data_IF_622496936801
#
_entry.id   IF_622496936801
#
_cell.length_a   1.000
_cell.length_b   1.000
_cell.length_c   1.000
_cell.angle_alpha   90.00
_cell.angle_beta   90.00
_cell.angle_gamma   90.00
#
_symmetry.space_group_name_H-M   'P 1'
#
loop_
_entity.id
_entity.type
_entity.pdbx_description
1 polymer ?
#
# COMPACT_ATOMS: atom_id res chain seq x y z
N UNK A 1 -4.62 -11.30 -12.30
CA UNK A 1 -4.49 -10.90 -10.61
C UNK A 1 -2.45 -10.76 -11.36
N UNK A 2 -2.45 -9.35 -11.41
CA UNK A 2 -0.94 -8.81 -11.54
C UNK A 2 -0.24 -9.46 -10.61
N UNK A 3 0.85 -10.18 -11.28
CA UNK A 3 2.17 -10.70 -10.72
C UNK A 3 2.79 -10.18 -9.95
N UNK A 4 2.95 -8.45 -10.32
CA UNK A 4 3.60 -8.27 -9.03
C UNK A 4 2.97 -7.30 -7.81
N UNK A 5 1.80 -7.20 -7.82
CA UNK A 5 0.65 -7.94 -6.60
C UNK A 5 1.13 -8.71 -5.49
N UNK A 6 0.85 -9.97 -6.18
CA UNK A 6 1.31 -10.76 -5.42
C UNK A 6 2.54 -11.00 -5.22
N UNK A 7 3.76 -10.73 -5.88
CA UNK A 7 5.42 -10.33 -5.05
C UNK A 7 5.65 -9.17 -3.94
N UNK A 8 4.67 -8.37 -3.93
CA UNK A 8 4.73 -7.10 -3.07
C UNK A 8 3.93 -7.61 -1.74
N UNK A 9 3.27 -8.44 -1.78
CA UNK A 9 2.13 -9.61 -0.99
C UNK A 9 3.37 -10.00 -0.14
N UNK A 10 4.40 -11.02 -0.86
CA UNK A 10 4.95 -11.93 -0.40
C UNK A 10 6.06 -11.37 0.18
N UNK A 11 6.89 -10.10 -0.21
CA UNK A 11 8.30 -9.47 0.25
C UNK A 11 7.45 -8.85 1.55
N UNK A 12 6.44 -8.05 1.66
CA UNK A 12 6.15 -6.97 2.48
C UNK A 12 5.15 -8.06 3.86
N UNK A 13 5.00 -9.02 3.65
CA UNK A 13 3.34 -10.05 4.22
C UNK A 13 2.59 -9.24 4.37
N UNK A 14 2.30 -8.11 3.52
CA UNK A 14 0.82 -7.29 3.88
C UNK A 14 -0.03 -8.47 2.87
N UNK A 15 -1.65 -7.93 2.89
CA UNK A 15 -2.62 -8.67 2.22
C UNK A 15 -2.79 -7.82 0.84
N UNK A 16 -3.12 -8.54 -0.09
CA UNK A 16 -3.81 -8.00 -1.16
C UNK A 16 -4.29 -6.53 -1.41
N UNK A 17 -5.28 -6.98 -0.74
CA UNK A 17 -6.51 -5.86 -0.52
C UNK A 17 -5.47 -4.30 0.00
N UNK A 18 -4.91 -4.40 1.10
CA UNK A 18 -4.59 -3.42 1.73
C UNK A 18 -3.31 -2.82 0.27
N UNK A 19 -2.54 -3.54 -0.18
CA UNK A 19 -1.53 -3.16 -0.92
C UNK A 19 -2.44 -2.42 -2.49
N UNK A 20 -3.68 -3.04 -2.82
CA UNK A 20 -4.48 -2.62 -3.48
C UNK A 20 -5.13 -1.49 -3.39
N UNK A 21 -5.12 -1.10 -1.95
CA UNK A 21 -5.99 0.17 -1.33
C UNK A 21 -4.40 1.19 -1.41
N UNK A 22 -3.31 0.81 -1.35
CA UNK A 22 -2.50 2.10 -1.53
C UNK A 22 -1.98 2.08 -2.70
N UNK A 23 -1.98 1.60 -3.42
CA UNK A 23 -1.99 1.95 -4.75
C UNK A 23 -3.20 2.55 -5.68
N UNK A 24 -4.04 2.24 -5.21
CA UNK A 24 -5.75 3.11 -5.82
C UNK A 24 -5.18 4.55 -5.11
N UNK A 25 -4.79 4.87 -3.88
CA UNK A 25 -4.90 5.98 -2.94
C UNK A 25 -3.47 6.76 -4.12
N UNK A 26 -2.69 6.10 -4.44
CA UNK A 26 -1.13 6.30 -5.04
C UNK A 26 -1.45 7.22 -6.52
N UNK A 27 -2.35 6.34 -7.35
CA UNK A 27 -2.56 6.57 -8.35
C UNK A 27 -3.83 7.87 -8.64
N UNK A 28 -4.43 7.94 -7.35
CA UNK A 28 -5.33 9.35 -7.11
C UNK A 28 -4.43 10.22 -6.76
N UNK A 29 -3.19 10.28 -6.11
CA UNK A 29 -2.63 11.28 -6.20
C UNK A 29 -2.09 11.99 -4.68
N UNK A 30 -2.45 11.00 -3.57
CA UNK A 30 -2.17 10.40 -2.69
C UNK A 30 -0.70 10.51 -2.29
N UNK A 31 -0.50 10.99 -1.41
CA UNK A 31 1.49 10.89 -0.71
C UNK A 31 1.03 9.98 0.23
N UNK A 32 2.59 9.22 0.63
CA UNK A 32 2.91 8.30 1.62
C UNK A 32 2.26 8.92 3.06
N UNK A 33 3.10 10.13 3.51
CA UNK A 33 3.00 10.63 4.60
C UNK A 33 1.21 10.99 4.75
N UNK A 34 0.46 11.48 3.61
CA UNK A 34 -1.11 11.44 3.76
C UNK A 34 -1.93 10.23 3.95
N UNK A 35 -1.65 9.02 3.33
CA UNK A 35 -2.22 7.95 2.96
C UNK A 35 -2.08 7.25 5.13
N UNK A 36 -0.43 7.10 4.67
CA UNK A 36 0.03 6.61 6.62
C UNK A 36 -0.96 7.95 7.67
N UNK A 37 -1.79 8.96 7.91
CA UNK A 37 -2.17 9.42 8.66
C UNK A 37 -3.91 9.76 8.50
N UNK A 38 -4.28 10.04 7.27
CA UNK A 38 -5.72 9.85 7.17
C UNK A 38 -6.52 8.83 6.28
N UNK A 39 -5.68 7.82 5.92
CA UNK A 39 -6.17 7.04 5.22
C UNK A 39 -6.23 5.66 5.90
N UNK A 40 -5.88 5.64 7.18
CA UNK A 40 -6.07 4.34 7.89
C UNK A 40 -6.95 3.64 7.62
N UNK A 41 -8.32 3.67 7.65
CA UNK A 41 -9.18 2.39 7.84
C UNK A 41 -9.28 1.91 6.07
N UNK A 42 -9.06 2.61 5.56
CA UNK A 42 -8.99 2.33 3.83
C UNK A 42 -7.68 1.16 3.83
N UNK A 43 -6.54 1.28 4.19
CA UNK A 43 -5.27 0.82 4.46
C UNK A 43 -5.15 -0.69 5.57
N UNK A 44 -6.33 -0.43 6.58
CA UNK A 44 -5.97 -1.39 7.40
C UNK A 44 -5.39 -1.09 8.38
N UNK A 45 -5.09 0.45 8.71
CA UNK A 45 -4.08 0.76 9.55
C UNK A 45 -2.75 0.58 9.21
N UNK A 46 -2.20 0.80 8.05
CA UNK A 46 -1.03 0.55 7.86
C UNK A 46 -0.17 1.64 8.16
N UNK A 47 1.19 1.70 8.63
CA UNK A 47 2.04 2.85 9.15
C UNK A 47 2.71 3.53 7.54
N UNK A 48 3.41 4.37 7.90
CA UNK A 48 4.24 5.08 6.66
C UNK A 48 5.46 4.08 6.23
N UNK A 49 5.96 3.39 7.05
CA UNK A 49 7.53 2.65 6.35
C UNK A 49 6.37 1.13 5.47
N UNK A 50 5.47 0.94 6.29
CA UNK A 50 4.82 -0.14 5.35
C UNK A 50 4.36 0.50 4.14
N UNK A 51 3.55 1.66 3.91
CA UNK A 51 3.44 1.84 2.94
C UNK A 51 4.37 2.14 1.63
N UNK A 52 5.65 3.15 2.63
CA UNK A 52 6.66 2.91 1.81
C UNK A 52 7.54 1.64 1.27
N UNK A 53 7.76 0.82 1.80
CA UNK A 53 7.78 -0.66 1.21
C UNK A 53 6.73 -1.12 0.03
N UNK A 54 5.72 -1.21 0.37
CA UNK A 54 4.57 -1.38 -1.25
C UNK A 54 5.10 -0.18 -2.19
N UNK A 55 5.22 0.60 -2.39
CA UNK A 55 5.52 1.77 -3.01
C UNK A 55 7.00 1.85 -4.02
N UNK A 56 7.90 0.89 -3.00
CA UNK A 56 8.97 0.65 -3.33
C UNK A 56 9.42 -0.52 -4.26
N UNK A 57 8.82 -1.54 -3.86
CA UNK A 57 8.25 -2.77 -4.65
C UNK A 57 8.20 -2.60 -6.01
N UNK A 58 6.23 -2.08 -5.89
CA UNK A 58 6.13 -1.67 -6.78
C UNK A 58 6.11 -0.77 -7.99
#
# INVERSE_FOLDING_TARGET
MDKVVTTVANKTNINLKQITAVLSLIKEGATIPFIARYRKEATNNLDEEQIREIVVIY
#
